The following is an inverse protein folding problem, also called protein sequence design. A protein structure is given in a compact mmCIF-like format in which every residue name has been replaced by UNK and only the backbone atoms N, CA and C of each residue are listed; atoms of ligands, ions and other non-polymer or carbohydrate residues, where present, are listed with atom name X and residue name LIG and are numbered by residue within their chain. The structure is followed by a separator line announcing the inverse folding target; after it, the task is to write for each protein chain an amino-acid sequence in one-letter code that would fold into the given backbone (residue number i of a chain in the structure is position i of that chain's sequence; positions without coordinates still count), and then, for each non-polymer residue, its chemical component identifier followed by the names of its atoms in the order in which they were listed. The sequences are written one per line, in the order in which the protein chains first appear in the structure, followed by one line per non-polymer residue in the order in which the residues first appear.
data_IF_655571485312
#
_entry.id   IF_655571485312
#
_cell.length_a   1.000
_cell.length_b   1.000
_cell.length_c   1.000
_cell.angle_alpha   90.00
_cell.angle_beta   90.00
_cell.angle_gamma   90.00
#
_symmetry.space_group_name_H-M   'P 1'
#
loop_
_entity.id
_entity.type
_entity.pdbx_description
1 polymer ?
#
# COMPACT_ATOMS: atom_id res chain seq x y z
N UNK A 1 -8.69 1.74 16.34
CA UNK A 1 -8.30 1.65 14.71
C UNK A 1 -8.77 0.15 14.10
N UNK A 2 -9.59 -0.50 13.19
CA UNK A 2 -9.56 -1.60 12.64
C UNK A 2 -8.98 -1.51 11.50
N UNK A 3 -8.01 -2.80 10.73
CA UNK A 3 -7.59 -2.55 9.50
C UNK A 3 -8.41 -3.76 9.25
N UNK A 4 -8.36 -3.24 7.76
CA UNK A 4 -9.35 -4.17 6.45
C UNK A 4 -7.87 -5.03 5.64
N UNK A 5 -7.79 -6.33 5.60
CA UNK A 5 -7.90 -7.39 5.33
C UNK A 5 -7.89 -7.14 3.32
N UNK A 6 -6.64 -6.86 3.02
CA UNK A 6 -7.00 -7.24 0.88
C UNK A 6 -5.85 -8.37 0.91
N UNK A 7 -6.88 -9.55 0.40
CA UNK A 7 -5.75 -10.70 -0.19
C UNK A 7 -4.51 -10.31 -0.87
N UNK A 8 -3.23 -11.06 -1.25
CA UNK A 8 -2.15 -10.37 -1.98
C UNK A 8 -1.39 -11.62 -2.06
N UNK A 9 -0.60 -11.84 -3.06
CA UNK A 9 0.46 -12.83 -3.18
C UNK A 9 1.80 -11.82 -3.26
N UNK A 10 2.48 -11.93 -1.72
CA UNK A 10 3.97 -10.91 -2.43
C UNK A 10 5.28 -12.07 -3.29
N UNK A 11 5.31 -11.41 -4.33
CA UNK A 11 6.38 -12.38 -5.50
C UNK A 11 7.13 -11.45 -5.15
N UNK A 12 8.46 -12.14 -6.18
CA UNK A 12 9.42 -11.04 -6.63
C UNK A 12 9.26 -11.96 -8.57
N UNK A 13 9.57 -10.55 -8.91
CA UNK A 13 9.72 -10.78 -10.51
C UNK A 13 10.82 -10.42 -11.40
N UNK A 14 11.59 -10.95 -11.78
CA UNK A 14 13.16 -10.44 -11.78
C UNK A 14 13.89 -10.12 -10.87
N UNK A 15 14.48 -8.79 -10.65
CA UNK A 15 15.26 -8.21 -9.99
C UNK A 15 14.01 -7.24 -8.95
N UNK A 16 12.78 -7.09 -9.11
CA UNK A 16 12.24 -6.45 -8.04
C UNK A 16 10.80 -7.24 -7.09
N UNK A 17 10.09 -6.83 -6.73
CA UNK A 17 9.12 -7.55 -5.31
C UNK A 17 8.34 -6.72 -5.35
N UNK A 18 6.62 -7.14 -5.32
CA UNK A 18 5.53 -6.40 -4.35
C UNK A 18 4.11 -7.45 -4.19
N UNK A 19 3.48 -6.66 -3.68
CA UNK A 19 2.40 -7.53 -3.84
C UNK A 19 1.80 -7.40 -4.85
N UNK A 20 0.87 -8.92 -5.08
CA UNK A 20 0.20 -9.06 -6.69
C UNK A 20 -1.23 -9.10 -6.36
N UNK A 21 -2.14 -8.53 -6.92
CA UNK A 21 -3.48 -8.42 -6.41
C UNK A 21 -4.55 -8.68 -7.38
N UNK A 22 -5.42 -8.85 -6.71
CA UNK A 22 -6.96 -9.57 -7.34
C UNK A 22 -7.94 -8.34 -7.87
N UNK A 23 -8.09 -7.97 -8.45
CA UNK A 23 -8.54 -6.34 -8.96
C UNK A 23 -9.94 -6.16 -8.65
N UNK A 24 -11.07 -7.41 -8.52
CA UNK A 24 -12.15 -8.05 -7.76
C UNK A 24 -12.12 -7.41 -5.69
N UNK A 25 -10.64 -7.66 -5.36
CA UNK A 25 -10.63 -7.29 -4.35
C UNK A 25 -10.32 -5.97 -4.06
N UNK A 26 -10.07 -4.89 -4.98
CA UNK A 26 -9.95 -3.52 -4.76
C UNK A 26 -11.15 -2.56 -4.85
N UNK A 27 -11.06 -1.89 -4.32
CA UNK A 27 -12.15 -0.64 -4.93
C UNK A 27 -12.08 -0.35 -5.83
N UNK A 28 -13.54 0.22 -7.05
CA UNK A 28 -13.50 0.44 -8.22
C UNK A 28 -13.02 1.72 -8.00
N UNK A 29 -13.57 2.67 -7.51
CA UNK A 29 -13.27 4.37 -7.48
C UNK A 29 -11.77 4.68 -7.40
N UNK A 30 -11.55 5.14 -7.93
CA UNK A 30 -9.86 5.29 -8.76
C UNK A 30 -9.22 6.02 -7.52
N UNK A 31 -9.87 6.96 -6.56
CA UNK A 31 -9.50 8.31 -5.84
C UNK A 31 -9.33 7.17 -4.68
N UNK A 32 -10.04 6.43 -3.85
CA UNK A 32 -10.30 5.51 -3.27
C UNK A 32 -8.91 4.18 -3.60
N UNK A 33 -9.01 3.91 -4.67
CA UNK A 33 -8.09 2.90 -4.72
C UNK A 33 -6.88 3.40 -4.63
N UNK A 34 -5.91 4.65 -5.36
CA UNK A 34 -4.75 5.05 -5.45
C UNK A 34 -4.63 5.55 -3.49
N UNK A 35 -5.53 5.58 -2.90
CA UNK A 35 -5.30 5.70 -1.09
C UNK A 35 -4.99 4.76 -0.71
N UNK A 36 -5.23 3.47 -1.10
CA UNK A 36 -5.33 2.29 -0.62
C UNK A 36 -3.52 1.66 -1.14
N UNK A 37 -3.42 1.78 -2.47
CA UNK A 37 -2.30 1.36 -3.04
C UNK A 37 -1.32 2.25 -2.45
N UNK A 38 -1.39 3.35 -1.95
CA UNK A 38 -0.19 4.21 -1.47
C UNK A 38 0.03 3.41 -0.01
N UNK A 39 -1.24 3.17 0.72
CA UNK A 39 -1.16 2.93 2.04
C UNK A 39 -0.25 1.32 1.99
N UNK A 40 -1.14 0.40 1.59
CA UNK A 40 0.11 -0.75 1.14
C UNK A 40 1.16 -1.01 1.01
N UNK A 41 2.24 -0.46 0.36
CA UNK A 41 3.35 0.21 -0.17
C UNK A 41 3.93 0.59 1.05
N UNK A 42 3.34 1.55 2.01
CA UNK A 42 3.87 2.24 3.21
C UNK A 42 4.63 3.78 2.94
N UNK A 43 3.98 4.07 1.59
CA UNK A 43 4.11 5.73 1.20
C UNK A 43 3.85 6.55 1.73
N UNK A 44 4.11 7.61 1.47
CA UNK A 44 3.21 8.51 2.19
C UNK A 44 3.76 9.18 3.92
N UNK A 45 4.62 8.20 4.83
CA UNK A 45 5.06 8.54 5.93
C UNK A 45 5.45 10.06 5.41
N UNK A 46 5.14 10.47 6.90
CA UNK A 46 5.54 12.20 7.42
C UNK A 46 7.18 12.02 7.44
N UNK A 47 8.09 13.04 7.07
CA UNK A 47 9.14 12.94 7.22
C UNK A 47 9.71 12.75 9.07
N UNK A 48 10.51 12.31 9.81
CA UNK A 48 10.19 12.10 11.01
C UNK A 48 10.78 13.92 11.56
N UNK A 49 9.91 14.22 12.68
CA UNK A 49 9.96 15.34 13.14
C UNK A 49 11.66 15.64 13.50
N UNK A 50 12.19 16.39 13.18
CA UNK A 50 13.79 17.06 13.49
C UNK A 50 13.42 17.16 14.75
N UNK A 51 13.94 16.39 15.75
CA UNK A 51 13.96 17.19 17.23
C UNK A 51 14.50 18.13 17.54
N UNK A 52 13.95 19.61 17.80
CA UNK A 52 15.36 20.65 17.52
C UNK A 52 15.55 20.41 19.23
N UNK A 53 17.29 20.37 19.16
CA UNK A 53 18.26 19.98 19.92
C UNK A 53 18.41 21.60 20.72
#
# INVERSE_FOLDING_TARGET
MTQTAIPFHFMRGGTSRGPYLNRADLPEDQETLAQVLIAMVGSGHPPTPLVQA
#
